data_IF_573626506669
#
_entry.id   IF_573626506669
#
_cell.length_a   1.000
_cell.length_b   1.000
_cell.length_c   1.000
_cell.angle_alpha   90.00
_cell.angle_beta   90.00
_cell.angle_gamma   90.00
#
_symmetry.space_group_name_H-M   'P 1'
#
loop_
_entity.id
_entity.type
_entity.pdbx_description
1 polymer ?
#
# COMPACT_ATOMS: atom_id res chain seq x y z
N UNK A 1 10.11 -24.53 -11.17
CA UNK A 1 10.38 -23.31 -10.46
C UNK A 1 9.67 -21.82 -11.31
N UNK A 2 8.23 -22.06 -10.81
CA UNK A 2 7.30 -21.01 -11.27
C UNK A 2 6.40 -20.38 -9.89
N UNK A 3 7.15 -19.01 -10.14
CA UNK A 3 6.49 -18.00 -8.96
C UNK A 3 5.11 -18.23 -8.64
N UNK A 4 4.52 -18.94 -7.74
CA UNK A 4 2.87 -18.49 -8.15
C UNK A 4 2.14 -17.11 -7.44
N UNK A 5 1.45 -16.70 -8.56
CA UNK A 5 1.00 -15.44 -8.55
C UNK A 5 0.28 -15.27 -7.16
N UNK A 6 -0.41 -16.12 -6.16
CA UNK A 6 -0.41 -15.69 -4.88
C UNK A 6 0.63 -14.95 -4.24
N UNK A 7 1.83 -15.10 -4.02
CA UNK A 7 2.77 -14.73 -3.19
C UNK A 7 2.80 -13.21 -3.14
N UNK A 8 2.44 -12.23 -4.51
CA UNK A 8 2.36 -10.90 -4.61
C UNK A 8 1.25 -10.02 -3.82
N UNK A 9 0.28 -10.69 -3.70
CA UNK A 9 -1.21 -10.57 -3.00
C UNK A 9 -1.20 -10.76 -1.68
N UNK A 10 0.01 -11.63 -0.82
CA UNK A 10 0.16 -11.74 0.40
C UNK A 10 0.86 -11.01 1.49
N UNK A 11 2.13 -10.35 0.43
CA UNK A 11 2.80 -9.59 0.70
C UNK A 11 2.12 -7.89 0.57
N UNK A 12 1.19 -7.83 -0.40
CA UNK A 12 0.05 -6.89 -0.25
C UNK A 12 -0.25 -6.31 0.65
N UNK A 13 -1.06 -7.55 1.44
CA UNK A 13 -1.99 -7.29 1.86
C UNK A 13 -1.36 -7.12 3.13
N UNK A 14 0.25 -7.66 3.56
CA UNK A 14 1.22 -7.33 4.82
C UNK A 14 1.31 -5.81 4.63
N UNK A 15 1.68 -5.14 4.02
CA UNK A 15 2.41 -3.89 3.47
C UNK A 15 1.14 -3.03 4.24
N UNK A 16 -0.31 -3.57 3.16
CA UNK A 16 -1.54 -2.22 3.83
C UNK A 16 -1.53 -2.05 5.02
N UNK A 17 -1.49 -3.66 6.19
CA UNK A 17 -1.46 -4.06 7.54
C UNK A 17 -0.54 -2.77 8.24
N UNK A 18 0.83 -2.53 7.97
CA UNK A 18 1.70 -2.14 8.17
C UNK A 18 1.56 -0.73 8.32
N UNK A 19 0.78 -0.12 6.62
CA UNK A 19 1.25 1.06 6.27
C UNK A 19 -0.51 1.84 7.07
N UNK A 20 -1.17 0.96 7.29
CA UNK A 20 -1.94 1.59 7.95
C UNK A 20 -2.29 2.07 9.85
N UNK A 21 -1.29 1.52 10.12
CA UNK A 21 -0.89 1.40 11.68
C UNK A 21 0.26 2.36 11.84
N UNK A 22 0.61 3.23 10.73
CA UNK A 22 1.45 4.20 11.00
C UNK A 22 -0.01 5.74 11.19
N UNK A 23 0.96 6.41 12.58
CA UNK A 23 -0.63 7.34 13.03
C UNK A 23 -0.20 8.48 12.58
N UNK A 24 0.23 8.71 10.62
CA UNK A 24 0.45 9.50 9.97
C UNK A 24 -0.36 9.25 8.64
N UNK A 25 -0.47 10.95 8.17
CA UNK A 25 -0.91 10.26 6.80
C UNK A 25 0.40 10.02 5.61
N UNK A 26 0.01 8.90 4.76
CA UNK A 26 1.02 8.04 4.03
C UNK A 26 0.14 8.02 2.49
N UNK A 27 0.76 8.50 1.79
CA UNK A 27 0.77 8.64 0.35
C UNK A 27 1.24 7.95 -0.85
N UNK A 28 0.91 7.06 -1.35
CA UNK A 28 2.06 6.45 -2.57
C UNK A 28 1.78 6.90 -3.72
N UNK A 29 3.17 7.58 -4.55
CA UNK A 29 3.11 8.13 -5.75
C UNK A 29 3.79 7.15 -6.80
N UNK A 30 2.89 6.86 -7.87
CA UNK A 30 3.38 6.44 -9.25
C UNK A 30 4.66 7.10 -9.91
N UNK A 31 5.03 7.08 -10.62
CA UNK A 31 6.48 7.71 -11.57
C UNK A 31 5.78 8.81 -12.31
N UNK A 32 4.64 8.23 -12.79
CA UNK A 32 3.99 9.62 -13.68
C UNK A 32 3.40 10.59 -12.74
N UNK A 33 3.62 10.88 -11.43
CA UNK A 33 2.48 11.55 -10.71
C UNK A 33 1.43 11.33 -9.98
N UNK A 34 0.91 10.42 -10.41
CA UNK A 34 -0.57 9.88 -9.65
C UNK A 34 -0.64 9.40 -8.53
N UNK A 35 -1.71 9.55 -7.52
CA UNK A 35 -1.54 8.56 -6.26
C UNK A 35 -2.23 7.21 -6.67
N UNK A 36 -1.33 6.20 -5.81
CA UNK A 36 -1.52 5.11 -6.26
C UNK A 36 -1.78 4.34 -5.08
N UNK A 37 -1.99 4.88 -3.95
CA UNK A 37 -2.35 4.42 -2.30
C UNK A 37 -2.32 5.58 -1.56
N UNK A 38 -2.99 5.83 -0.39
CA UNK A 38 -3.31 6.42 0.36
C UNK A 38 -3.99 5.28 1.35
N UNK A 39 -3.12 5.45 3.03
CA UNK A 39 -4.00 5.02 4.24
C UNK A 39 -5.08 5.65 4.50
N UNK A 40 -5.73 5.57 5.44
CA UNK A 40 -7.08 5.64 6.38
C UNK A 40 -6.77 7.30 6.90
N UNK A 41 -5.56 7.09 7.36
CA UNK A 41 -5.58 8.92 7.72
C UNK A 41 -4.97 9.70 6.96
N UNK A 42 -4.62 9.49 5.62
CA UNK A 42 -4.34 9.87 4.44
C UNK A 42 -5.57 10.88 3.40
N UNK A 43 -6.74 9.65 3.94
CA UNK A 43 -8.11 9.66 3.05
C UNK A 43 -9.10 10.54 4.08
N UNK A 44 -8.91 11.03 5.29
CA UNK A 44 -9.98 11.39 6.18
C UNK A 44 -9.23 12.86 6.80
N UNK A 45 -8.35 12.81 5.77
CA UNK A 45 -7.87 14.65 5.66
C UNK A 45 -8.01 15.53 4.57
#
# INVERSE_FOLDING_TARGET
MTATAGQGTEIADAAQIVLNTIRRPVIMISEEGFIIFANADAEDF
#
